data_IF_614105865578
#
_entry.id   IF_614105865578
#
_cell.length_a   1.000
_cell.length_b   1.000
_cell.length_c   1.000
_cell.angle_alpha   90.00
_cell.angle_beta   90.00
_cell.angle_gamma   90.00
#
_symmetry.space_group_name_H-M   'P 1'
#
loop_
_entity.id
_entity.type
_entity.pdbx_description
1 polymer ?
#
# COMPACT_ATOMS: atom_id res chain seq x y z
N UNK A 1 7.49 23.30 30.29
CA UNK A 1 7.71 22.22 29.85
C UNK A 1 8.28 21.17 29.79
N UNK A 2 8.18 20.14 30.58
CA UNK A 2 9.48 19.16 30.40
C UNK A 2 9.89 18.57 29.38
N UNK A 3 11.40 18.52 29.07
CA UNK A 3 11.85 17.89 27.90
C UNK A 3 11.27 16.56 27.68
N UNK A 4 10.71 15.55 28.30
CA UNK A 4 10.67 14.37 28.80
C UNK A 4 9.18 14.44 28.13
N UNK A 5 8.77 15.24 27.43
CA UNK A 5 7.47 15.30 26.35
C UNK A 5 7.92 14.81 24.79
N UNK A 6 8.91 15.97 24.53
CA UNK A 6 9.35 15.80 23.45
C UNK A 6 9.51 14.53 23.21
N UNK A 7 10.68 14.06 23.94
CA UNK A 7 11.11 12.61 23.55
C UNK A 7 10.42 11.69 23.35
N UNK A 8 9.05 11.52 24.53
CA UNK A 8 8.16 10.62 24.40
C UNK A 8 7.26 10.42 22.75
N UNK A 9 7.20 12.20 22.34
CA UNK A 9 6.42 12.00 21.31
C UNK A 9 6.82 11.90 20.21
N UNK A 10 7.96 11.81 19.83
CA UNK A 10 9.39 11.57 18.76
C UNK A 10 8.99 10.24 18.88
N UNK A 11 9.57 9.33 20.25
CA UNK A 11 9.64 8.16 19.87
C UNK A 11 7.97 7.26 19.78
N UNK A 12 6.94 8.08 20.13
CA UNK A 12 5.93 7.55 19.04
C UNK A 12 5.63 7.72 17.57
N UNK A 13 5.90 8.63 17.60
CA UNK A 13 6.10 8.84 16.00
C UNK A 13 6.95 8.21 15.01
N UNK A 14 7.54 7.61 15.59
CA UNK A 14 8.78 6.91 14.99
C UNK A 14 8.04 5.43 14.67
N UNK A 15 7.33 5.17 15.83
CA UNK A 15 6.83 3.88 15.96
C UNK A 15 5.93 3.68 15.26
N UNK A 16 4.88 4.47 15.07
CA UNK A 16 4.03 4.66 14.12
C UNK A 16 4.17 4.57 12.60
N UNK A 17 5.41 5.39 12.82
CA UNK A 17 6.03 5.37 11.12
C UNK A 17 6.75 3.84 10.71
N UNK A 18 7.30 2.84 12.06
CA UNK A 18 7.61 1.64 11.30
C UNK A 18 6.40 1.21 11.07
N UNK A 19 5.12 1.13 11.80
CA UNK A 19 3.71 0.63 11.88
C UNK A 19 3.85 0.57 9.77
N UNK A 20 3.68 2.09 9.58
CA UNK A 20 3.43 2.23 8.15
C UNK A 20 4.20 1.39 7.48
N UNK A 21 5.61 1.51 7.55
CA UNK A 21 6.50 0.85 6.32
C UNK A 21 5.86 -0.70 6.54
N UNK A 22 5.78 -1.31 7.71
CA UNK A 22 5.64 -2.94 7.92
C UNK A 22 4.18 -3.11 6.92
N UNK A 23 3.03 -1.96 7.10
CA UNK A 23 1.69 -2.26 6.69
C UNK A 23 1.99 -2.16 4.71
N UNK A 24 3.21 -1.11 4.41
CA UNK A 24 3.10 -0.81 2.98
C UNK A 24 3.87 -2.19 2.69
N UNK A 25 5.14 -2.65 3.28
CA UNK A 25 5.87 -3.61 3.06
C UNK A 25 5.22 -5.18 2.72
N UNK A 26 4.16 -5.23 3.59
CA UNK A 26 3.03 -6.26 3.44
C UNK A 26 1.96 -6.05 2.24
N UNK A 27 1.31 -5.29 2.18
CA UNK A 27 0.85 -4.62 0.96
C UNK A 27 1.70 -4.98 -0.09
N UNK A 28 2.62 -5.20 -0.23
CA UNK A 28 3.90 -5.21 -1.61
C UNK A 28 4.18 -6.70 -2.32
N UNK A 29 4.23 -6.68 -0.66
CA UNK A 29 4.41 -8.56 -0.95
C UNK A 29 3.57 -9.42 -1.21
N UNK A 30 2.33 -8.89 -0.61
CA UNK A 30 1.11 -9.51 -1.10
C UNK A 30 0.92 -9.76 -2.94
N UNK A 31 1.00 -8.23 -3.02
CA UNK A 31 0.35 -7.76 -4.51
C UNK A 31 1.61 -8.98 -5.54
N UNK A 32 2.77 -8.52 -4.75
CA UNK A 32 3.51 -9.22 -6.12
C UNK A 32 3.23 -11.05 -6.26
N UNK A 33 3.02 -11.67 -5.24
CA UNK A 33 2.59 -13.36 -5.13
C UNK A 33 0.82 -13.06 -6.06
N UNK A 34 0.22 -12.28 -5.67
CA UNK A 34 -0.88 -12.34 -6.34
C UNK A 34 -0.66 -12.20 -8.03
N UNK A 35 -0.03 -11.27 -7.88
CA UNK A 35 0.45 -11.15 -9.54
C UNK A 35 1.34 -12.12 -10.08
N UNK A 36 2.06 -12.72 -9.38
CA UNK A 36 2.89 -14.01 -9.78
C UNK A 36 2.40 -15.16 -10.10
N UNK A 37 1.42 -15.27 -8.88
CA UNK A 37 0.26 -16.62 -9.47
C UNK A 37 -0.68 -16.20 -10.62
N UNK A 38 -1.29 -14.76 -10.85
CA UNK A 38 -1.96 -14.86 -12.20
C UNK A 38 -1.37 -14.90 -13.16
N UNK A 39 0.16 -14.43 -13.41
CA UNK A 39 0.92 -14.73 -14.48
C UNK A 39 1.52 -15.86 -14.57
N UNK A 40 2.10 -16.59 -13.47
CA UNK A 40 2.31 -18.27 -13.50
C UNK A 40 1.48 -19.21 -13.64
N UNK A 41 0.61 -18.85 -12.91
CA UNK A 41 -0.12 -20.26 -12.68
C UNK A 41 -1.70 -19.26 -13.57
N UNK A 42 -1.76 -18.94 -14.54
CA UNK A 42 -3.02 -18.86 -15.65
C UNK A 42 -3.84 -19.76 -15.56
N UNK A 43 -2.94 -21.19 -15.94
CA UNK A 43 -3.85 -22.39 -15.71
C UNK A 43 -4.96 -22.82 -14.77
N UNK A 44 -4.05 -22.61 -13.19
CA UNK A 44 -4.90 -23.10 -12.30
C UNK A 44 -5.70 -21.73 -11.58
N UNK A 45 -6.14 -20.46 -12.26
CA UNK A 45 -6.66 -19.37 -12.39
C UNK A 45 -8.17 -19.79 -13.68
N UNK A 46 -7.58 -20.50 -14.19
CA UNK A 46 -9.21 -21.07 -15.44
C UNK A 46 -9.58 -22.22 -15.05
N UNK A 47 -9.10 -23.00 -14.09
CA UNK A 47 -9.62 -24.02 -13.63
C UNK A 47 -10.87 -24.03 -12.65
N UNK A 48 -10.89 -22.92 -11.89
CA UNK A 48 -11.64 -22.30 -10.84
C UNK A 48 -12.72 -21.97 -11.50
N UNK A 49 -14.05 -22.23 -10.74
CA UNK A 49 -15.48 -21.86 -11.36
C UNK A 49 -15.53 -20.76 -10.95
N UNK A 50 -17.34 -20.35 -10.92
CA UNK A 50 -17.10 -19.00 -11.28
C UNK A 50 -17.64 -18.59 -9.61
N UNK A 51 -18.20 -19.54 -8.73
CA UNK A 51 -18.35 -19.39 -7.41
C UNK A 51 -16.77 -18.86 -6.76
N UNK A 52 -15.95 -19.98 -7.30
CA UNK A 52 -14.59 -19.86 -6.58
C UNK A 52 -13.91 -18.26 -6.27
N UNK A 53 -14.08 -18.54 -8.33
CA UNK A 53 -13.89 -16.33 -8.87
C UNK A 53 -14.19 -15.68 -7.68
N UNK A 54 -15.63 -15.62 -7.37
CA UNK A 54 -16.19 -15.08 -6.85
C UNK A 54 -15.53 -14.68 -5.04
N UNK A 55 -15.37 -16.04 -4.57
CA UNK A 55 -15.45 -15.77 -3.39
C UNK A 55 -13.23 -15.32 -3.20
N UNK A 56 -12.58 -15.65 -4.25
CA UNK A 56 -11.37 -14.98 -4.39
C UNK A 56 -11.20 -13.64 -4.77
N UNK A 57 -12.66 -13.18 -5.69
CA UNK A 57 -11.96 -11.85 -5.51
C UNK A 57 -12.78 -10.70 -4.50
N UNK A 58 -13.60 -11.45 -3.54
CA UNK A 58 -14.25 -10.86 -2.71
C UNK A 58 -13.23 -10.91 -1.47
N UNK A 59 -12.12 -12.14 -1.27
CA UNK A 59 -11.48 -12.47 -0.56
C UNK A 59 -10.30 -10.98 -0.56
N UNK A 60 -9.75 -10.93 -2.06
CA UNK A 60 -8.86 -9.72 -2.20
C UNK A 60 -9.62 -8.62 -1.85
N UNK A 61 -10.85 -7.91 -2.06
CA UNK A 61 -11.30 -6.90 -1.81
C UNK A 61 -11.06 -6.80 -0.43
N UNK A 62 -11.75 -7.32 0.41
CA UNK A 62 -11.97 -7.47 1.79
C UNK A 62 -10.65 -7.06 2.51
N UNK A 63 -9.56 -7.85 1.78
CA UNK A 63 -7.87 -7.45 2.25
C UNK A 63 -7.55 -6.35 1.82
N UNK A 64 -7.76 -5.59 0.32
CA UNK A 64 -7.52 -4.18 -0.06
C UNK A 64 -8.29 -3.71 0.75
N UNK A 65 -9.05 -3.63 1.53
CA UNK A 65 -10.37 -2.40 2.33
C UNK A 65 -9.57 -2.63 3.52
N UNK A 66 -9.42 -3.60 3.97
CA UNK A 66 -8.85 -4.04 5.55
C UNK A 66 -7.39 -2.86 5.79
N UNK A 67 -6.43 -3.47 4.92
CA UNK A 67 -5.56 -2.99 4.60
C UNK A 67 -5.03 -1.85 4.68
N UNK A 68 -5.80 -0.96 3.83
CA UNK A 68 -6.03 0.61 3.17
C UNK A 68 -6.34 0.93 4.61
N UNK A 69 -7.52 0.90 4.87
CA UNK A 69 -8.12 1.70 6.54
C UNK A 69 -7.40 1.41 7.24
N UNK A 70 -6.12 0.09 7.85
CA UNK A 70 -5.21 0.61 8.62
C UNK A 70 -4.25 1.31 8.47
N UNK A 71 -3.82 1.81 7.46
CA UNK A 71 -2.87 2.50 6.63
C UNK A 71 -2.98 3.89 6.52
N UNK A 72 -4.22 4.11 6.15
CA UNK A 72 -5.24 5.76 6.21
C UNK A 72 -4.89 6.09 7.04
N UNK A 73 -5.76 5.26 8.79
CA UNK A 73 -5.35 5.29 10.20
C UNK A 73 -4.02 6.13 10.75
N UNK A 74 -3.23 5.01 10.52
CA UNK A 74 -2.26 5.37 10.89
C UNK A 74 -1.27 6.18 10.07
N UNK A 75 -1.28 6.90 9.11
CA UNK A 75 -1.33 8.30 8.41
C UNK A 75 -2.06 9.58 9.22
N UNK A 76 -3.44 9.50 9.62
CA UNK A 76 -3.98 10.27 10.29
C UNK A 76 -3.22 9.97 11.51
N UNK A 77 -3.53 9.42 12.21
CA UNK A 77 -2.85 9.61 13.33
C UNK A 77 -1.04 10.06 13.85
N UNK A 78 -0.60 9.78 12.69
CA UNK A 78 1.15 10.37 12.60
C UNK A 78 0.96 11.70 12.25
N UNK A 79 0.02 12.44 11.14
CA UNK A 79 -0.42 13.59 11.11
C UNK A 79 -0.32 14.36 11.92
N UNK A 80 -1.73 13.55 13.08
CA UNK A 80 -2.36 14.61 14.15
C UNK A 80 -1.32 14.62 15.59
N UNK A 81 0.19 13.58 15.30
CA UNK A 81 0.88 13.74 16.31
C UNK A 81 2.37 14.77 15.37
N UNK A 82 2.20 14.58 14.40
CA UNK A 82 3.04 15.96 13.63
C UNK A 82 2.51 17.53 14.13
N UNK A 83 1.09 17.66 14.17
CA UNK A 83 0.51 18.65 14.42
C UNK A 83 0.48 18.82 16.08
N UNK A 84 0.91 18.06 16.17
CA UNK A 84 0.61 17.78 18.27
C UNK A 84 2.21 18.61 18.41
N UNK A 85 3.35 18.16 17.65
CA UNK A 85 4.28 18.64 18.05
C UNK A 85 4.82 19.56 17.80
N UNK A 86 4.30 20.30 16.54
CA UNK A 86 4.43 21.82 15.88
C UNK A 86 3.97 22.62 16.49
N UNK A 87 2.99 22.27 16.98
CA UNK A 87 2.33 22.79 18.29
C UNK A 87 2.59 23.24 19.40
N UNK A 88 3.46 22.29 19.80
CA UNK A 88 4.07 22.02 21.38
C UNK A 88 5.39 22.53 21.20
N UNK A 89 5.74 22.36 20.04
CA UNK A 89 7.34 22.59 20.19
C UNK A 89 7.99 23.12 19.18
N UNK A 90 7.31 23.77 17.71
CA UNK A 90 7.48 24.03 16.25
C UNK A 90 7.99 25.28 16.10
N UNK A 91 9.43 25.92 16.90
CA UNK A 91 9.88 27.27 17.22
C UNK A 91 11.03 27.06 15.60
N UNK A 92 11.21 27.84 15.42
CA UNK A 92 12.17 27.80 14.31
C UNK A 92 13.43 27.94 14.65
N UNK A 93 14.09 28.73 15.83
CA UNK A 93 15.21 28.57 15.92
C UNK A 93 15.13 27.83 16.95
N UNK A 94 14.81 26.80 17.52
CA UNK A 94 15.43 25.73 18.64
C UNK A 94 15.85 24.71 17.95
N UNK A 95 15.24 24.35 16.11
CA UNK A 95 15.39 23.00 15.75
C UNK A 95 16.95 23.60 14.28
N UNK A 96 17.26 22.47 14.18
CA UNK A 96 18.62 22.56 12.82
C UNK A 96 17.82 22.88 11.79
N UNK A 97 18.13 23.74 10.77
CA UNK A 97 17.05 24.24 9.25
C UNK A 97 16.84 23.13 8.70
N UNK A 98 17.38 21.63 8.76
CA UNK A 98 16.96 21.00 7.78
C UNK A 98 16.02 19.78 9.10
N UNK A 99 16.72 19.46 9.73
CA UNK A 99 15.42 19.39 10.70
C UNK A 99 13.92 19.87 11.30
N UNK A 100 13.93 20.90 10.62
CA UNK A 100 12.78 22.08 10.76
C UNK A 100 11.45 21.67 9.50
N UNK A 101 12.52 21.72 8.59
CA UNK A 101 11.72 21.50 7.32
C UNK A 101 11.69 19.91 7.12
N UNK A 102 12.22 19.13 7.31
CA UNK A 102 11.67 17.77 6.79
C UNK A 102 10.91 17.02 8.00
N UNK A 103 11.11 17.25 9.40
CA UNK A 103 10.51 17.00 10.51
C UNK A 103 9.38 17.49 10.91
N UNK A 104 9.47 18.80 11.41
CA UNK A 104 8.79 20.05 12.09
C UNK A 104 7.27 19.91 11.21
N UNK A 105 8.10 20.61 10.49
CA UNK A 105 7.17 21.28 8.86
C UNK A 105 6.36 20.09 8.38
N UNK A 106 6.50 18.69 8.24
CA UNK A 106 5.77 17.36 7.68
C UNK A 106 4.56 17.75 7.88
N UNK A 107 3.53 17.30 6.65
CA UNK A 107 2.97 16.36 7.21
C UNK A 107 2.03 15.79 6.23
N UNK A 108 1.32 14.61 6.56
CA UNK A 108 0.80 13.80 6.00
C UNK A 108 -1.12 13.76 5.76
N UNK A 109 -1.57 14.64 5.37
CA UNK A 109 -2.83 15.01 5.08
C UNK A 109 -3.25 14.41 3.98
N UNK A 110 -2.97 14.23 2.83
CA UNK A 110 -3.15 13.94 1.50
C UNK A 110 -2.67 12.43 1.65
N UNK A 111 -1.71 11.45 2.46
CA UNK A 111 -1.15 10.21 2.15
C UNK A 111 -2.60 9.13 2.04
N UNK A 112 -3.60 9.73 3.40
CA UNK A 112 -5.04 8.78 2.81
C UNK A 112 -5.26 8.33 1.73
N UNK A 113 -5.05 9.23 0.51
CA UNK A 113 -6.29 9.41 -0.62
C UNK A 113 -4.58 9.07 -1.45
N UNK A 114 -3.43 8.62 -1.36
CA UNK A 114 -2.82 7.85 -2.33
C UNK A 114 -3.11 6.60 -1.62
N UNK A 115 -3.31 6.34 -0.74
CA UNK A 115 -3.51 4.97 0.02
C UNK A 115 -4.56 4.35 -0.75
N UNK A 116 -6.01 5.04 -1.22
CA UNK A 116 -6.94 4.58 -1.60
C UNK A 116 -6.54 4.77 -3.45
N UNK A 117 -5.56 5.36 -3.50
CA UNK A 117 -5.07 5.59 -4.73
C UNK A 117 -4.45 4.12 -5.34
N UNK A 118 -3.38 3.90 -4.49
CA UNK A 118 -2.75 2.54 -4.85
C UNK A 118 -3.77 1.48 -4.71
N UNK A 119 -4.02 1.04 -3.42
CA UNK A 119 -4.95 0.27 -3.22
C UNK A 119 -6.25 -0.31 -4.25
N UNK A 120 -6.96 0.81 -4.70
CA UNK A 120 -8.25 0.96 -5.84
C UNK A 120 -7.33 0.43 -7.23
N UNK A 121 -6.41 0.79 -7.46
CA UNK A 121 -5.59 0.78 -8.61
C UNK A 121 -5.20 -0.88 -8.45
N UNK A 122 -4.36 -1.29 -7.45
CA UNK A 122 -4.08 -2.74 -7.13
C UNK A 122 -4.51 -3.80 -7.25
N UNK A 123 -6.18 -3.62 -6.85
CA UNK A 123 -7.47 -4.26 -6.94
C UNK A 123 -8.23 -4.39 -8.49
N UNK A 124 -8.32 -3.07 -8.74
CA UNK A 124 -8.63 -3.22 -10.44
C UNK A 124 -7.90 -4.15 -11.36
N UNK A 125 -6.43 -4.38 -11.01
CA UNK A 125 -5.91 -4.79 -12.50
C UNK A 125 -6.07 -6.76 -11.83
N UNK A 126 -5.76 -6.50 -10.69
CA UNK A 126 -6.35 -8.30 -10.38
C UNK A 126 -7.58 -8.48 -10.47
N UNK A 127 -8.84 -7.32 -10.39
CA UNK A 127 -9.71 -7.93 -11.04
C UNK A 127 -10.12 -8.19 -12.86
N UNK A 128 -9.64 -7.29 -13.39
CA UNK A 128 -9.48 -7.36 -14.50
C UNK A 128 -8.31 -8.52 -14.97
N UNK A 129 -7.65 -9.04 -14.34
CA UNK A 129 -6.67 -10.42 -14.46
C UNK A 129 -7.73 -11.64 -14.61
N UNK A 130 -9.23 -11.89 -13.62
CA UNK A 130 -9.79 -12.40 -12.82
C UNK A 130 -10.70 -12.06 -14.57
N UNK A 131 -11.20 -11.39 -15.48
CA UNK A 131 -12.24 -11.06 -15.89
C UNK A 131 -11.71 -11.92 -17.66
N UNK A 132 -10.76 -10.68 -17.66
CA UNK A 132 -10.01 -10.48 -19.21
C UNK A 132 -8.64 -11.33 -19.39
N UNK A 133 -8.70 -12.33 -19.99
CA UNK A 133 -7.29 -13.02 -19.96
C UNK A 133 -6.60 -12.44 -21.33
N UNK A 134 -7.47 -11.74 -21.88
CA UNK A 134 -6.00 -10.89 -23.26
C UNK A 134 -5.56 -9.49 -22.24
N UNK A 135 -5.67 -9.11 -21.37
CA UNK A 135 -5.61 -7.77 -20.85
C UNK A 135 -4.11 -7.88 -19.94
N UNK A 136 -3.60 -9.36 -19.73
CA UNK A 136 -2.48 -9.13 -18.92
C UNK A 136 -1.70 -10.13 -20.46
N UNK A 137 -2.52 -11.16 -21.05
CA UNK A 137 -1.43 -11.25 -21.95
C UNK A 137 -2.00 -11.42 -23.40
N UNK A 138 -1.26 -10.30 -24.45
CA UNK A 138 -1.92 -10.19 -26.07
C UNK A 138 -0.97 -11.57 -26.23
N UNK A 139 -1.83 -12.35 -26.93
CA UNK A 139 -1.64 -13.40 -27.39
C UNK A 139 0.41 -13.71 -28.05
N UNK A 140 0.45 -14.28 -27.19
CA UNK A 140 2.19 -14.95 -27.52
C UNK A 140 1.50 -16.39 -28.47
N UNK A 141 0.75 -16.34 -29.50
CA UNK A 141 0.62 -17.78 -30.31
C UNK A 141 1.61 -17.34 -31.43
N UNK A 142 3.04 -17.53 -31.41
CA UNK A 142 3.91 -17.53 -32.46
C UNK A 142 4.95 -17.79 -31.80
N UNK A 143 5.82 -19.33 -31.90
CA UNK A 143 5.57 -20.12 -33.18
C UNK A 143 5.42 -21.81 -32.70
N UNK A 144 4.67 -22.21 -33.41
CA UNK A 144 4.63 -23.58 -33.60
C UNK A 144 4.46 -24.64 -34.64
N UNK A 145 4.48 -23.38 -35.63
CA UNK A 145 4.28 -24.20 -36.93
C UNK A 145 5.19 -24.00 -38.44
N UNK A 146 6.99 -24.13 -37.21
CA UNK A 146 7.89 -24.11 -38.17
C UNK A 146 9.16 -25.17 -38.25
N UNK A 147 9.15 -25.84 -37.20
CA UNK A 147 10.22 -27.25 -37.10
C UNK A 147 9.57 -28.55 -37.57
N UNK A 148 8.54 -28.21 -38.05
CA UNK A 148 7.64 -29.84 -38.80
C UNK A 148 7.36 -29.75 -39.89
N UNK A 149 8.86 -29.20 -40.74
CA UNK A 149 8.83 -29.34 -42.18
C UNK A 149 10.40 -30.09 -42.57
#
# INVERSE_FOLDING_TARGET
MTPFQESTLVEAMMSVRGQIDFLWQFFVSVHIALFALLLLYDHAVDGLNAIAKLFAAAGIAAFEWINGNALINAYRLLDAMQEQFRWSFGQPDRFHPLFYERFVLASYGDRPEMVLMTHSAALVVILLAFVSRRFIQSRSKRSSVRDAV
#
